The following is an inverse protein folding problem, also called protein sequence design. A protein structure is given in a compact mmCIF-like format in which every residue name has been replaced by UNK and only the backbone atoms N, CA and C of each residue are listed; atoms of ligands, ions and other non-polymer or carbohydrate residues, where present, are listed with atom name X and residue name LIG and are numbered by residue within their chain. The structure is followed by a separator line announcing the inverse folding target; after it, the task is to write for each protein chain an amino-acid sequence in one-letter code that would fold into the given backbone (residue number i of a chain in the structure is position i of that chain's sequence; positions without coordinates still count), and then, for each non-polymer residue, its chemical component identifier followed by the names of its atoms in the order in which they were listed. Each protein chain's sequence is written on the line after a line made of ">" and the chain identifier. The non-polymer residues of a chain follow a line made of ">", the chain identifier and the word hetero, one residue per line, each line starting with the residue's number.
data_IF_844780970069
#
_entry.id   IF_844780970069
#
_cell.length_a   1.000
_cell.length_b   1.000
_cell.length_c   1.000
_cell.angle_alpha   90.00
_cell.angle_beta   90.00
_cell.angle_gamma   90.00
#
_symmetry.space_group_name_H-M   'P 1'
#
loop_
_entity.id
_entity.type
_entity.pdbx_description
1 polymer ?
#
# COMPACT_ATOMS: atom_id res chain seq x y z
N UNK A 1 6.51 17.05 -41.07
CA UNK A 1 6.33 17.18 -39.55
C UNK A 1 4.78 16.41 -38.97
N UNK A 2 5.30 16.16 -37.85
CA UNK A 2 3.70 15.95 -37.14
C UNK A 2 2.68 15.14 -37.28
N UNK A 3 2.62 14.18 -36.57
CA UNK A 3 1.39 13.43 -36.15
C UNK A 3 1.94 11.97 -35.35
N UNK A 4 2.47 12.17 -33.77
CA UNK A 4 2.16 11.30 -33.16
C UNK A 4 0.51 10.86 -32.90
N UNK A 5 0.17 9.31 -32.46
CA UNK A 5 -0.65 8.98 -31.78
C UNK A 5 -0.50 7.45 -31.44
N UNK A 6 -0.12 6.79 -30.55
CA UNK A 6 -0.64 6.75 -29.35
C UNK A 6 -1.62 5.14 -29.59
N UNK A 7 -0.46 4.47 -29.23
CA UNK A 7 -1.79 2.87 -28.88
C UNK A 7 -0.74 2.08 -27.78
N UNK A 8 -0.20 2.56 -27.37
CA UNK A 8 0.03 2.15 -25.92
C UNK A 8 -1.23 1.17 -24.83
N UNK A 9 -1.99 0.72 -25.71
CA UNK A 9 -2.99 -0.07 -25.17
C UNK A 9 -2.74 -0.92 -24.04
N UNK A 10 -2.40 -1.09 -22.99
CA UNK A 10 -1.92 -1.33 -22.13
C UNK A 10 -2.56 -2.89 -21.68
N UNK A 11 -2.99 -3.83 -22.46
CA UNK A 11 -3.54 -5.02 -22.08
C UNK A 11 -3.40 -5.63 -20.58
N UNK A 12 -4.59 -4.68 -19.72
CA UNK A 12 -4.75 -5.34 -18.56
C UNK A 12 -4.30 -7.01 -18.46
N UNK A 13 -2.86 -6.92 -18.24
CA UNK A 13 -2.56 -8.50 -18.04
C UNK A 13 -3.48 -9.28 -16.95
N UNK A 14 -4.78 -9.79 -17.04
CA UNK A 14 -5.53 -10.67 -16.20
C UNK A 14 -4.35 -11.55 -15.84
N UNK A 15 -3.78 -11.77 -13.97
CA UNK A 15 -3.29 -12.53 -13.41
C UNK A 15 -4.59 -13.60 -13.13
N UNK A 16 -4.29 -14.72 -13.60
CA UNK A 16 -5.39 -15.79 -12.54
C UNK A 16 -4.70 -15.87 -11.68
N UNK A 17 -5.44 -16.38 -10.53
CA UNK A 17 -5.38 -16.93 -9.22
C UNK A 17 -3.70 -17.74 -8.80
N UNK A 18 -3.91 -18.54 -9.65
CA UNK A 18 -3.12 -19.76 -9.93
C UNK A 18 -1.13 -19.12 -10.23
N UNK A 19 -1.60 -18.13 -10.95
CA UNK A 19 -0.41 -17.63 -11.43
C UNK A 19 0.17 -16.72 -10.82
N UNK A 20 -0.31 -16.00 -9.86
CA UNK A 20 -0.06 -14.85 -8.35
C UNK A 20 0.00 -15.81 -7.75
N UNK A 21 -0.22 -17.01 -6.98
CA UNK A 21 0.30 -17.86 -6.15
C UNK A 21 1.62 -18.72 -7.01
N UNK A 22 1.69 -19.35 -7.85
CA UNK A 22 3.03 -19.30 -8.50
C UNK A 22 3.92 -18.51 -8.57
N UNK A 23 3.57 -17.02 -9.06
CA UNK A 23 4.90 -16.30 -8.20
C UNK A 23 5.16 -15.64 -6.85
N UNK A 24 4.07 -15.48 -6.38
CA UNK A 24 4.40 -15.20 -4.78
C UNK A 24 5.38 -16.56 -4.44
N UNK A 25 4.99 -18.03 -4.51
CA UNK A 25 5.82 -19.07 -4.10
C UNK A 25 7.04 -19.06 -4.85
N UNK A 26 7.34 -18.58 -6.20
CA UNK A 26 8.54 -18.00 -6.93
C UNK A 26 9.43 -17.40 -6.12
N UNK A 27 8.69 -16.25 -5.92
CA UNK A 27 9.51 -15.21 -5.16
C UNK A 27 9.83 -15.81 -3.76
N UNK A 28 9.33 -16.13 -2.74
CA UNK A 28 9.40 -16.17 -2.27
C UNK A 28 10.50 -17.72 -1.45
N UNK A 29 10.94 -18.54 -2.90
CA UNK A 29 11.83 -19.55 -2.62
C UNK A 29 13.38 -18.47 -2.95
N UNK A 30 13.06 -17.84 -3.90
CA UNK A 30 14.13 -17.06 -4.63
C UNK A 30 14.72 -16.04 -3.39
N UNK A 31 13.98 -15.52 -2.46
CA UNK A 31 14.18 -15.05 -1.09
C UNK A 31 14.47 -15.83 -0.45
N UNK A 32 14.42 -16.91 -0.08
CA UNK A 32 15.02 -18.12 0.85
C UNK A 32 16.14 -18.55 0.31
N UNK A 33 16.65 -18.68 -0.82
CA UNK A 33 17.54 -18.67 -1.46
C UNK A 33 18.95 -18.07 -1.52
N UNK A 34 18.43 -16.45 -0.89
CA UNK A 34 19.04 -15.04 -1.00
C UNK A 34 19.58 -14.68 -1.87
N UNK A 35 18.96 -15.47 -3.52
CA UNK A 35 19.37 -14.89 -4.77
C UNK A 35 18.83 -13.91 -5.35
N UNK A 36 17.87 -13.02 -4.45
CA UNK A 36 17.27 -12.12 -5.43
C UNK A 36 17.38 -11.03 -4.15
N UNK A 37 17.96 -9.92 -4.65
CA UNK A 37 17.92 -9.00 -3.73
C UNK A 37 16.58 -8.12 -3.39
N UNK A 38 16.34 -7.49 -2.19
CA UNK A 38 15.31 -7.37 -1.14
C UNK A 38 14.37 -6.04 -2.47
N UNK A 39 14.97 -5.74 -3.31
CA UNK A 39 14.45 -4.15 -3.90
C UNK A 39 13.78 -4.89 -5.40
N UNK A 40 14.06 -6.42 -5.03
CA UNK A 40 13.74 -6.69 -6.91
C UNK A 40 12.48 -7.43 -6.63
N UNK A 41 12.52 -8.00 -5.49
CA UNK A 41 11.45 -8.44 -4.80
C UNK A 41 10.36 -7.49 -3.77
N UNK A 42 10.22 -6.81 -3.75
CA UNK A 42 9.75 -5.64 -3.26
C UNK A 42 8.94 -4.99 -4.82
N UNK A 43 9.67 -4.65 -5.94
CA UNK A 43 9.28 -4.06 -7.00
C UNK A 43 8.22 -5.59 -7.69
N UNK A 44 8.90 -6.58 -7.47
CA UNK A 44 7.61 -7.65 -7.81
C UNK A 44 6.61 -7.81 -7.08
N UNK A 45 6.64 -7.47 -5.94
CA UNK A 45 5.74 -7.30 -5.14
C UNK A 45 4.23 -6.49 -5.22
N UNK A 46 5.07 -5.04 -5.19
CA UNK A 46 4.04 -4.27 -5.72
C UNK A 46 3.46 -4.37 -7.09
N UNK A 47 4.03 -4.73 -8.14
CA UNK A 47 3.71 -4.95 -9.61
C UNK A 47 2.39 -5.86 -9.19
N UNK A 48 2.73 -7.02 -8.72
CA UNK A 48 1.57 -8.29 -8.17
C UNK A 48 0.46 -7.45 -7.49
N UNK A 49 0.66 -6.33 -6.75
CA UNK A 49 -0.16 -6.20 -6.08
C UNK A 49 -0.77 -4.71 -6.88
N UNK A 50 -0.50 -4.22 -7.85
CA UNK A 50 -1.35 -3.05 -8.83
C UNK A 50 -2.48 -3.96 -9.71
N UNK A 51 -2.28 -5.23 -10.06
CA UNK A 51 -2.93 -6.21 -10.72
C UNK A 51 -4.55 -5.53 -10.09
N UNK A 52 -5.08 -5.40 -11.52
CA UNK A 52 -6.61 -4.63 -11.84
C UNK A 52 -7.85 -5.68 -10.77
N UNK A 53 -7.42 -7.07 -11.06
CA UNK A 53 -8.11 -8.10 -10.05
C UNK A 53 -7.33 -8.74 -8.84
N UNK A 54 -6.79 -7.77 -8.43
CA UNK A 54 -6.09 -8.85 -7.08
C UNK A 54 -6.76 -8.51 -6.17
N UNK A 55 -7.38 -7.74 -5.87
CA UNK A 55 -8.76 -7.56 -4.70
C UNK A 55 -9.74 -9.04 -4.92
N UNK A 56 -9.79 -10.09 -5.89
CA UNK A 56 -10.62 -10.50 -5.90
C UNK A 56 -10.00 -12.61 -6.01
N UNK A 57 -8.50 -11.98 -6.32
CA UNK A 57 -7.89 -13.20 -6.40
C UNK A 57 -6.83 -13.31 -4.74
N UNK A 58 -6.67 -12.24 -4.93
CA UNK A 58 -5.63 -12.34 -3.15
C UNK A 58 -6.63 -12.99 -1.79
N UNK A 59 -6.38 -14.25 -1.85
CA UNK A 59 -7.18 -14.38 -0.03
C UNK A 59 -6.22 -14.31 0.87
N UNK A 60 -6.79 -14.73 2.21
CA UNK A 60 -6.39 -14.50 2.91
C UNK A 60 -5.17 -15.27 3.38
N UNK A 61 -4.85 -16.58 2.68
CA UNK A 61 -3.57 -17.02 2.63
C UNK A 61 -2.57 -16.37 1.90
N UNK A 62 -2.63 -16.03 0.40
CA UNK A 62 -2.20 -15.44 -0.13
C UNK A 62 -1.33 -13.44 0.29
N UNK A 63 -2.33 -13.38 0.90
CA UNK A 63 -2.27 -12.13 2.13
C UNK A 63 -1.23 -12.11 2.93
N UNK A 64 -1.33 -13.44 3.79
CA UNK A 64 -0.24 -13.78 4.90
C UNK A 64 0.86 -14.13 4.31
N UNK A 65 0.99 -15.00 3.59
CA UNK A 65 2.23 -15.22 3.19
C UNK A 65 3.29 -13.99 2.17
N UNK A 66 2.52 -12.98 1.61
CA UNK A 66 2.85 -11.32 0.89
C UNK A 66 3.02 -10.33 2.11
N UNK A 67 2.41 -10.65 2.87
CA UNK A 67 2.74 -9.66 4.29
C UNK A 67 3.92 -10.39 5.05
N UNK A 68 4.24 -11.70 5.39
CA UNK A 68 5.21 -12.23 5.17
C UNK A 68 6.93 -12.04 4.69
N UNK A 69 6.70 -12.01 3.34
CA UNK A 69 7.65 -11.19 2.81
C UNK A 69 7.64 -9.79 2.71
N UNK A 70 6.81 -9.59 2.85
CA UNK A 70 6.76 -7.62 3.00
C UNK A 70 7.86 -7.43 4.28
N UNK A 71 7.52 -8.09 5.05
CA UNK A 71 8.16 -8.05 6.27
C UNK A 71 9.30 -8.11 6.39
N UNK A 72 9.86 -9.56 5.79
CA UNK A 72 11.46 -9.90 5.59
C UNK A 72 12.19 -8.97 4.85
N UNK A 73 11.35 -8.05 3.97
CA UNK A 73 12.14 -7.29 2.77
C UNK A 73 12.32 -6.05 3.89
N UNK A 74 11.57 -5.37 4.92
CA UNK A 74 11.77 -4.50 5.85
C UNK A 74 12.71 -4.26 6.87
N UNK A 75 12.42 -5.96 7.39
CA UNK A 75 14.04 -6.75 8.35
C UNK A 75 15.54 -6.48 7.75
N UNK A 76 15.37 -6.25 6.31
CA UNK A 76 16.59 -6.26 5.48
C UNK A 76 16.93 -4.48 5.95
N UNK A 77 16.55 -3.92 6.32
CA UNK A 77 17.13 -2.48 6.75
C UNK A 77 16.44 -1.64 5.84
N UNK A 78 15.29 -1.93 4.82
CA UNK A 78 14.48 -0.80 4.00
C UNK A 78 13.23 -0.75 4.65
N UNK A 79 13.25 0.73 4.46
CA UNK A 79 12.21 1.77 5.12
C UNK A 79 11.22 1.44 3.98
N UNK A 80 10.23 0.82 4.25
CA UNK A 80 8.81 0.40 3.24
C UNK A 80 7.68 1.15 4.02
N UNK A 81 7.05 1.62 3.36
CA UNK A 81 5.32 1.77 3.63
C UNK A 81 4.69 0.82 3.18
N UNK A 82 3.67 0.12 4.20
CA UNK A 82 2.82 -0.78 4.73
C UNK A 82 1.50 -0.81 3.47
N UNK A 83 1.42 -1.76 2.29
CA UNK A 83 0.73 -1.46 1.35
C UNK A 83 -0.79 -1.77 1.36
N UNK A 84 -1.87 -0.80 1.76
CA UNK A 84 -3.50 -1.07 1.96
C UNK A 84 -4.21 -2.47 2.00
N UNK A 85 -3.66 -2.88 0.78
CA UNK A 85 -3.97 -3.96 0.31
C UNK A 85 -3.97 -5.14 0.79
N UNK A 86 -2.97 -5.39 1.64
CA UNK A 86 -2.00 -6.19 2.66
C UNK A 86 -2.11 -5.94 4.03
N UNK A 87 -2.12 -4.62 4.12
CA UNK A 87 -1.93 -4.48 6.00
C UNK A 87 -3.50 -3.36 6.24
N UNK A 88 -4.28 -3.42 5.27
CA UNK A 88 -5.87 -2.70 5.52
C UNK A 88 -5.31 -1.07 5.26
N UNK A 89 -6.56 -0.12 5.48
CA UNK A 89 -6.16 0.97 5.12
C UNK A 89 -5.88 1.39 6.68
N UNK A 90 -4.98 2.45 7.29
CA UNK A 90 -4.86 3.24 8.59
C UNK A 90 -6.43 3.29 8.81
N UNK A 91 -6.90 3.45 10.27
CA UNK A 91 -8.34 4.19 10.42
C UNK A 91 -7.71 5.56 10.16
N UNK A 92 -8.76 6.23 9.50
CA UNK A 92 -8.66 7.77 9.56
C UNK A 92 -8.73 7.84 10.71
N UNK A 93 -7.63 9.57 11.56
CA UNK A 93 -7.90 10.09 12.64
C UNK A 93 -9.53 10.63 12.48
N UNK A 94 -10.37 10.03 13.58
CA UNK A 94 -11.64 10.14 13.78
C UNK A 94 -11.84 11.77 13.81
N UNK A 95 -12.27 12.39 12.76
CA UNK A 95 -12.47 13.84 13.00
C UNK A 95 -13.00 14.63 14.54
N UNK A 96 -11.90 14.48 15.09
CA UNK A 96 -12.66 15.11 16.93
C UNK A 96 -12.68 16.43 16.57
N UNK A 97 -14.31 16.30 17.09
CA UNK A 97 -14.85 17.39 16.24
C UNK A 97 -14.11 18.85 16.83
N UNK A 98 -14.86 19.56 15.49
CA UNK A 98 -15.48 20.62 15.58
C UNK A 98 -15.39 21.57 16.85
N UNK A 99 -15.16 21.13 17.96
CA UNK A 99 -15.16 22.66 18.83
C UNK A 99 -15.00 23.44 18.96
N UNK A 100 -15.58 24.55 17.99
CA UNK A 100 -15.83 25.97 17.93
C UNK A 100 -15.99 26.43 19.57
N UNK A 101 -15.07 26.97 20.23
CA UNK A 101 -14.64 27.38 20.98
C UNK A 101 -16.05 28.82 20.63
N UNK A 102 -17.38 28.55 20.87
CA UNK A 102 -18.12 29.72 21.65
C UNK A 102 -18.15 30.22 22.76
N UNK A 103 -16.84 30.86 22.57
CA UNK A 103 -16.62 32.09 23.72
C UNK A 103 -17.71 33.36 23.85
N UNK A 104 -18.67 33.29 23.39
CA UNK A 104 -19.65 34.19 23.57
C UNK A 104 -19.35 34.42 25.03
N UNK A 105 -19.66 36.26 25.44
CA UNK A 105 -20.04 37.17 26.49
C UNK A 105 -18.83 37.23 27.30
N UNK A 106 -18.55 38.52 27.52
CA UNK A 106 -18.98 39.75 28.57
C UNK A 106 -18.70 39.48 30.23
N UNK A 107 -17.43 40.42 30.52
CA UNK A 107 -17.17 40.96 31.44
C UNK A 107 -16.17 41.83 31.27
N UNK A 108 -16.22 43.79 31.09
CA UNK A 108 -16.47 44.70 32.12
C UNK A 108 -15.06 45.18 33.16
N UNK A 109 -15.33 45.95 32.88
CA UNK A 109 -14.67 47.05 34.06
C UNK A 109 -13.41 46.94 34.14
N UNK A 110 -12.37 47.94 35.07
CA UNK A 110 -12.19 49.12 35.23
C UNK A 110 -10.67 49.60 36.08
N UNK A 111 -10.34 50.40 35.44
CA UNK A 111 -9.06 50.72 36.28
C UNK A 111 -8.46 52.12 35.65
N UNK A 112 -9.14 53.20 35.57
CA UNK A 112 -8.93 54.55 36.60
C UNK A 112 -7.40 54.51 36.62
N UNK A 113 -6.96 55.82 35.58
CA UNK A 113 -6.54 57.18 36.71
C UNK A 113 -5.19 56.93 36.96
#
# INVERSE_FOLDING_TARGET
>A
MAKAKEKNKSEEKKYTKKELQAFISDVSAQVADHNLPSIHTMIALDHALRVSNVRDILDEELKAQARDLWTKIKSSGLHLSDPPILFGYPPLPEDEGDERMDGADSSSQQTSA
#
